data_IF_440300281939
#
_entry.id   IF_440300281939
#
_cell.length_a   1.000
_cell.length_b   1.000
_cell.length_c   1.000
_cell.angle_alpha   90.00
_cell.angle_beta   90.00
_cell.angle_gamma   90.00
#
_symmetry.space_group_name_H-M   'P 1'
#
loop_
_entity.id
_entity.type
_entity.pdbx_description
1 polymer ?
#
# COMPACT_ATOMS: atom_id res chain seq x y z
N UNK A 1 28.76 -31.46 19.38
CA UNK A 1 29.44 -30.54 17.47
C UNK A 1 28.46 -29.81 17.41
N UNK A 2 28.75 -28.63 17.87
CA UNK A 2 27.33 -27.60 17.12
C UNK A 2 27.39 -27.57 15.60
N UNK A 3 26.14 -28.00 14.83
CA UNK A 3 25.90 -28.28 13.79
C UNK A 3 26.26 -26.85 13.17
N UNK A 4 25.89 -26.94 11.47
CA UNK A 4 26.49 -25.62 10.71
C UNK A 4 25.40 -24.39 11.17
N UNK A 5 25.97 -23.41 11.22
CA UNK A 5 25.62 -22.03 11.35
C UNK A 5 25.19 -21.07 10.34
N UNK A 6 24.41 -20.38 10.16
CA UNK A 6 23.84 -19.05 8.93
C UNK A 6 24.04 -18.34 9.31
N UNK A 7 24.65 -16.85 8.92
CA UNK A 7 24.84 -15.27 9.58
C UNK A 7 23.85 -15.11 8.49
N UNK A 8 23.04 -14.22 8.44
CA UNK A 8 22.33 -13.09 7.43
C UNK A 8 21.69 -11.63 8.04
N UNK A 9 21.36 -10.96 7.63
CA UNK A 9 21.01 -9.86 8.19
C UNK A 9 19.80 -9.27 7.54
N UNK A 10 19.28 -8.72 8.53
CA UNK A 10 17.73 -8.21 8.20
C UNK A 10 17.99 -7.34 8.25
N UNK A 11 16.59 -6.40 6.87
CA UNK A 11 16.52 -5.06 6.88
C UNK A 11 15.53 -4.43 7.06
N UNK A 12 14.70 -3.38 7.87
CA UNK A 12 13.79 -2.81 7.60
C UNK A 12 14.03 -1.29 7.49
N UNK A 13 13.55 -0.43 6.40
CA UNK A 13 14.02 0.86 6.11
C UNK A 13 15.73 1.28 6.26
N UNK A 14 15.53 2.05 7.05
CA UNK A 14 17.31 1.93 7.68
C UNK A 14 18.02 1.29 8.60
N UNK A 15 17.12 0.57 9.22
CA UNK A 15 17.41 -0.79 10.12
C UNK A 15 17.77 -1.55 10.24
N UNK A 16 19.28 -2.29 10.60
CA UNK A 16 19.53 -3.31 10.10
C UNK A 16 20.25 -4.19 11.19
N UNK A 17 19.88 -5.97 11.25
CA UNK A 17 20.93 -6.62 12.69
C UNK A 17 21.37 -7.62 11.37
N UNK A 18 22.22 -8.02 12.43
CA UNK A 18 22.81 -9.66 11.51
C UNK A 18 22.61 -10.42 12.86
N UNK A 19 21.70 -11.54 11.91
CA UNK A 19 21.78 -13.18 12.86
C UNK A 19 22.07 -13.81 12.37
N UNK A 20 22.78 -15.05 13.44
CA UNK A 20 22.95 -16.04 13.27
C UNK A 20 22.37 -17.25 13.95
N UNK A 21 22.03 -18.15 13.17
CA UNK A 21 20.96 -19.32 13.59
C UNK A 21 21.89 -20.83 13.18
N UNK A 22 21.11 -21.96 14.05
CA UNK A 22 21.49 -23.12 13.04
C UNK A 22 20.92 -23.35 12.07
N UNK A 23 21.55 -23.63 10.99
CA UNK A 23 20.78 -24.12 10.11
C UNK A 23 19.55 -24.65 10.06
N UNK A 24 19.78 -26.08 10.92
CA UNK A 24 18.53 -27.01 11.20
C UNK A 24 17.89 -26.73 11.71
N UNK A 25 18.19 -25.29 12.29
CA UNK A 25 16.64 -24.71 13.24
C UNK A 25 16.14 -23.59 12.18
N UNK A 26 16.22 -23.68 11.37
CA UNK A 26 15.73 -22.16 9.96
C UNK A 26 14.64 -22.94 9.32
N UNK A 27 13.64 -21.85 9.52
CA UNK A 27 11.94 -22.77 8.67
C UNK A 27 11.77 -20.68 8.72
N UNK A 28 10.60 -21.60 7.63
CA UNK A 28 9.75 -20.04 7.15
C UNK A 28 9.01 -19.33 8.80
N UNK A 29 8.86 -19.84 9.45
CA UNK A 29 8.10 -19.72 10.51
C UNK A 29 9.25 -19.39 11.50
N UNK A 30 10.20 -20.44 11.96
CA UNK A 30 11.13 -19.42 13.07
C UNK A 30 12.16 -17.95 12.56
N UNK A 31 12.03 -17.92 10.78
CA UNK A 31 12.54 -16.82 10.27
C UNK A 31 11.37 -15.08 10.25
N UNK A 32 10.09 -15.62 10.02
CA UNK A 32 9.17 -15.03 10.52
C UNK A 32 9.09 -14.52 12.33
N UNK A 33 9.49 -15.23 12.48
CA UNK A 33 9.44 -15.06 14.34
C UNK A 33 10.86 -14.17 14.55
N UNK A 34 11.49 -14.69 14.10
CA UNK A 34 12.83 -13.71 14.44
C UNK A 34 12.54 -12.03 14.12
N UNK A 35 11.79 -12.11 12.82
CA UNK A 35 11.97 -11.07 11.99
C UNK A 35 10.87 -10.33 12.93
N UNK A 36 9.54 -10.70 13.82
CA UNK A 36 8.74 -9.82 14.80
C UNK A 36 9.54 -9.33 15.16
N UNK A 37 10.75 -10.15 16.11
CA UNK A 37 11.20 -9.69 17.22
C UNK A 37 12.23 -8.88 16.90
N UNK A 38 12.83 -8.95 15.66
CA UNK A 38 13.62 -7.73 15.36
C UNK A 38 12.81 -6.53 15.63
N UNK A 39 11.42 -6.35 14.78
CA UNK A 39 10.63 -5.29 14.77
C UNK A 39 10.15 -4.62 16.40
N UNK A 40 9.90 -5.90 16.91
CA UNK A 40 9.27 -5.26 18.31
C UNK A 40 11.07 -4.87 19.40
N UNK A 41 11.68 -5.10 19.13
CA UNK A 41 13.08 -4.76 19.81
C UNK A 41 13.19 -3.51 18.98
N UNK A 42 13.31 -3.11 17.68
CA UNK A 42 13.96 -1.65 17.38
C UNK A 42 13.20 -1.39 17.36
N UNK A 43 11.52 -1.47 16.89
CA UNK A 43 10.33 -0.32 17.34
C UNK A 43 9.35 -0.93 18.42
N UNK A 44 9.98 -0.43 19.67
CA UNK A 44 8.50 -0.54 20.20
C UNK A 44 7.54 0.21 20.31
N UNK A 45 6.43 -0.33 20.82
CA UNK A 45 5.14 0.23 20.52
C UNK A 45 4.74 0.56 19.17
N UNK A 46 5.19 -0.57 18.49
CA UNK A 46 4.79 0.13 16.81
C UNK A 46 2.83 -0.26 16.54
N UNK A 47 2.59 -0.64 17.60
CA UNK A 47 0.65 -0.44 17.23
C UNK A 47 0.36 -1.14 16.51
N UNK A 48 0.92 -2.44 16.34
CA UNK A 48 0.60 -3.37 15.49
C UNK A 48 0.14 -4.74 15.99
N UNK A 49 -0.88 -4.98 15.56
CA UNK A 49 -1.31 -6.66 16.12
C UNK A 49 -1.13 -7.34 15.06
N UNK A 50 -0.60 -8.49 15.70
CA UNK A 50 -0.55 -9.59 14.39
C UNK A 50 0.39 -9.68 13.44
N UNK A 51 1.82 -9.25 14.01
CA UNK A 51 3.27 -9.03 12.76
C UNK A 51 3.28 -9.82 12.11
N UNK A 52 3.33 -11.28 12.59
CA UNK A 52 3.99 -12.52 11.90
C UNK A 52 2.84 -12.27 10.63
N UNK A 53 1.42 -11.98 10.81
CA UNK A 53 0.52 -12.03 9.74
C UNK A 53 0.69 -10.69 8.81
N UNK A 54 1.28 -9.90 8.89
CA UNK A 54 1.51 -8.64 8.47
C UNK A 54 3.18 -8.49 7.69
N UNK A 55 4.10 -9.06 8.02
CA UNK A 55 5.59 -9.24 7.10
C UNK A 55 5.74 -10.14 6.03
N UNK A 56 5.86 -9.52 4.89
CA UNK A 56 6.44 -9.96 3.88
C UNK A 56 8.19 -9.58 3.96
N UNK A 57 8.67 -11.35 2.98
CA UNK A 57 10.40 -11.03 3.47
C UNK A 57 10.48 -10.94 2.47
N UNK A 58 11.68 -10.33 1.60
CA UNK A 58 12.07 -11.01 0.16
C UNK A 58 13.96 -10.48 0.25
N UNK A 59 14.64 -11.33 -0.18
CA UNK A 59 15.62 -11.61 0.05
C UNK A 59 16.53 -10.54 -1.13
N UNK A 60 17.26 -9.89 -1.39
CA UNK A 60 17.89 -9.26 -2.26
C UNK A 60 19.03 -10.30 -3.45
N UNK A 61 18.44 -9.74 -4.69
CA UNK A 61 18.94 -10.74 -5.70
C UNK A 61 19.30 -9.58 -6.86
N UNK A 62 20.35 -9.09 -6.55
CA UNK A 62 21.31 -8.16 -7.58
C UNK A 62 22.30 -8.49 -9.09
N UNK A 63 21.49 -9.74 -9.39
CA UNK A 63 22.09 -10.50 -10.46
C UNK A 63 20.52 -10.45 -11.45
N UNK A 64 19.66 -10.48 -10.71
CA UNK A 64 17.95 -10.09 -10.97
C UNK A 64 17.70 -8.99 -11.73
N UNK A 65 16.66 -8.44 -12.75
CA UNK A 65 15.97 -7.51 -13.05
C UNK A 65 14.87 -7.16 -11.79
N UNK A 66 14.38 -8.28 -10.91
CA UNK A 66 13.79 -8.05 -10.08
C UNK A 66 14.76 -8.38 -8.85
N UNK A 67 15.29 -7.12 -7.90
CA UNK A 67 15.88 -7.05 -6.84
C UNK A 67 15.36 -7.36 -5.80
N UNK A 68 14.24 -7.13 -5.56
CA UNK A 68 13.46 -7.75 -4.54
C UNK A 68 12.59 -9.83 -4.79
N UNK A 69 12.76 -10.27 -4.35
CA UNK A 69 12.49 -11.89 -4.64
C UNK A 69 11.93 -11.65 -3.40
N UNK A 70 10.58 -12.28 -3.51
CA UNK A 70 10.22 -13.06 -1.73
C UNK A 70 10.52 -14.19 -1.64
N UNK A 71 10.88 -14.60 -0.42
CA UNK A 71 11.22 -15.68 0.30
C UNK A 71 10.21 -16.62 -0.01
N UNK A 72 10.67 -17.83 -0.44
CA UNK A 72 9.21 -18.88 -0.19
C UNK A 72 9.38 -20.05 0.43
N UNK A 73 11.11 -20.12 0.53
CA UNK A 73 11.62 -21.20 1.85
C UNK A 73 12.63 -20.81 2.63
N UNK A 74 13.15 -21.25 3.42
CA UNK A 74 14.32 -21.10 4.02
C UNK A 74 15.35 -21.42 3.78
N UNK A 75 15.24 -22.38 3.06
CA UNK A 75 16.45 -22.85 2.04
C UNK A 75 17.28 -21.87 0.95
N UNK A 76 16.64 -20.82 1.07
CA UNK A 76 16.72 -19.72 0.11
C UNK A 76 17.78 -18.95 0.93
N UNK A 77 17.69 -18.48 1.81
CA UNK A 77 18.81 -17.94 3.22
C UNK A 77 19.94 -18.73 3.56
N UNK A 78 20.92 -17.92 2.63
CA UNK A 78 22.55 -18.73 2.98
C UNK A 78 22.88 -17.52 3.92
N UNK A 79 24.43 -18.15 3.66
CA UNK A 79 25.12 -16.70 4.54
C UNK A 79 25.42 -15.43 3.57
N UNK A 80 25.07 -14.07 5.12
CA UNK A 80 25.50 -12.62 4.45
C UNK A 80 24.19 -12.78 3.08
N UNK A 81 23.00 -13.54 3.36
CA UNK A 81 21.66 -12.83 2.77
C UNK A 81 20.94 -11.79 3.24
N UNK A 82 20.47 -10.92 2.66
CA UNK A 82 20.22 -9.49 3.13
C UNK A 82 18.77 -9.97 2.82
N UNK A 83 17.97 -10.32 3.96
CA UNK A 83 16.53 -10.58 4.58
C UNK A 83 15.95 -8.53 4.31
N UNK A 84 15.54 -8.11 3.31
CA UNK A 84 14.19 -6.77 3.77
C UNK A 84 13.11 -7.65 4.05
N UNK A 85 12.74 -6.57 5.18
CA UNK A 85 11.23 -7.13 5.89
C UNK A 85 10.40 -5.67 5.37
N UNK A 86 9.17 -5.97 5.13
CA UNK A 86 8.24 -5.21 4.19
C UNK A 86 6.77 -5.70 5.27
N UNK A 87 6.21 -4.67 5.69
CA UNK A 87 5.00 -4.55 6.84
C UNK A 87 3.88 -4.03 5.81
N UNK A 88 3.05 -5.01 5.63
CA UNK A 88 1.56 -4.60 4.65
C UNK A 88 0.42 -4.11 5.73
N UNK A 89 -0.21 -2.90 5.44
CA UNK A 89 -1.41 -2.17 5.84
C UNK A 89 -2.08 -3.03 6.58
N UNK A 90 -2.92 -4.08 5.46
CA UNK A 90 -3.92 -4.98 5.50
C UNK A 90 -2.90 -6.47 6.42
N UNK A 91 -3.77 -6.92 7.38
CA UNK A 91 -3.03 -8.46 7.94
C UNK A 91 -3.39 -9.00 6.64
N UNK A 92 -2.21 -10.51 6.34
CA UNK A 92 -2.25 -11.41 5.32
C UNK A 92 -3.50 -12.23 6.10
N UNK A 93 -4.26 -12.33 5.42
CA UNK A 93 -5.47 -13.32 5.91
C UNK A 93 -4.55 -14.85 5.45
N UNK A 94 -5.27 -15.40 6.73
CA UNK A 94 -4.57 -17.14 6.70
C UNK A 94 -4.59 -17.47 5.52
N UNK A 95 -3.84 -18.71 5.07
CA UNK A 95 -4.08 -19.60 3.72
C UNK A 95 -5.36 -19.69 3.34
N UNK A 96 -5.63 -19.65 2.09
CA UNK A 96 -7.21 -19.60 1.57
C UNK A 96 -7.90 -18.61 1.13
N UNK A 97 -7.42 -17.21 1.27
CA UNK A 97 -8.10 -16.23 0.71
C UNK A 97 -6.99 -15.25 -0.12
N UNK A 98 -7.07 -15.25 -1.56
CA UNK A 98 -6.17 -14.70 -1.90
C UNK A 98 -6.48 -13.48 -2.08
N UNK A 99 -5.66 -12.42 -0.91
CA UNK A 99 -6.06 -11.26 -0.84
C UNK A 99 -4.63 -10.50 -0.02
N UNK A 100 -3.49 -11.03 -0.70
CA UNK A 100 -2.17 -9.91 -0.66
C UNK A 100 -2.53 -8.87 -1.33
N UNK A 101 -2.87 -7.64 -0.56
CA UNK A 101 -2.90 -6.38 -1.42
C UNK A 101 -1.38 -6.34 -2.60
N UNK A 102 -1.57 -7.46 -3.51
CA UNK A 102 -0.37 -7.19 -4.32
C UNK A 102 -0.72 -5.65 -4.97
N UNK A 103 0.23 -4.92 -5.20
CA UNK A 103 0.51 -3.79 -6.14
C UNK A 103 -0.06 -4.13 -7.74
N UNK A 104 -1.19 -3.99 -7.62
CA UNK A 104 -1.80 -3.92 -8.99
C UNK A 104 -1.98 -3.17 -9.69
N UNK A 105 -1.13 -2.68 -10.61
CA UNK A 105 -1.41 -1.50 -11.64
C UNK A 105 -2.84 -1.93 -12.27
N UNK A 106 -2.56 -0.50 -13.12
CA UNK A 106 -4.21 -0.66 -13.87
C UNK A 106 -3.42 -1.05 -15.35
N UNK A 107 -4.19 -1.83 -15.83
CA UNK A 107 -3.84 -1.94 -17.55
C UNK A 107 -4.65 -1.20 -18.13
N UNK A 108 -4.01 0.01 -18.61
CA UNK A 108 -4.60 1.04 -19.49
C UNK A 108 -4.54 1.07 -20.84
N UNK A 109 -5.11 1.08 -21.20
CA UNK A 109 -5.16 0.97 -22.99
C UNK A 109 -6.10 2.41 -23.25
N UNK A 110 -5.56 3.26 -24.38
CA UNK A 110 -6.52 4.06 -25.45
C UNK A 110 -7.40 4.20 -25.75
N UNK A 111 -9.32 4.52 -25.09
CA UNK A 111 -10.29 4.66 -25.33
C UNK A 111 -10.80 5.49 -25.89
N UNK A 112 -11.95 5.48 -27.15
CA UNK A 112 -12.65 6.67 -27.27
C UNK A 112 -13.67 6.30 -27.21
N UNK A 113 -14.30 7.16 -26.59
CA UNK A 113 -15.76 7.22 -25.49
C UNK A 113 -16.79 8.14 -27.03
N UNK A 114 -18.07 7.08 -27.06
CA UNK A 114 -19.16 7.49 -27.75
C UNK A 114 -19.84 8.25 -26.50
N UNK A 115 -19.78 8.80 -25.61
CA UNK A 115 -20.72 9.87 -24.79
C UNK A 115 -19.81 10.88 -24.03
N UNK A 116 -19.85 11.53 -23.19
CA UNK A 116 -19.39 12.44 -22.04
C UNK A 116 -18.96 11.65 -21.02
N UNK A 117 -17.73 11.64 -20.47
CA UNK A 117 -17.02 10.85 -19.82
C UNK A 117 -15.81 11.67 -18.86
N UNK A 118 -15.78 10.95 -17.90
CA UNK A 118 -15.45 11.76 -16.71
C UNK A 118 -13.97 11.14 -16.40
N UNK A 119 -12.63 11.58 -15.85
CA UNK A 119 -11.91 11.07 -15.21
C UNK A 119 -12.25 10.94 -13.70
N UNK A 120 -11.63 9.38 -13.79
CA UNK A 120 -12.38 9.09 -12.50
C UNK A 120 -11.08 9.42 -11.25
N UNK A 121 -9.93 9.86 -11.73
CA UNK A 121 -8.79 10.51 -11.03
C UNK A 121 -9.56 11.94 -10.71
N UNK A 122 -9.82 13.01 -11.31
CA UNK A 122 -9.76 14.34 -11.23
C UNK A 122 -11.33 15.13 -11.34
N UNK A 123 -12.07 13.96 -11.94
CA UNK A 123 -13.62 14.21 -12.05
C UNK A 123 -14.10 15.34 -13.20
N UNK A 124 -12.95 15.64 -13.70
CA UNK A 124 -13.07 16.54 -14.90
C UNK A 124 -12.95 15.56 -16.36
N UNK A 125 -13.97 16.35 -17.48
CA UNK A 125 -13.88 15.62 -18.77
C UNK A 125 -12.78 15.25 -19.46
N UNK A 126 -13.46 14.02 -20.13
CA UNK A 126 -12.08 13.68 -21.32
C UNK A 126 -12.70 14.32 -22.49
N UNK A 127 -11.68 15.31 -22.83
CA UNK A 127 -11.85 16.17 -23.86
C UNK A 127 -11.58 15.40 -25.21
N UNK A 128 -12.15 15.75 -26.66
CA UNK A 128 -11.67 15.69 -27.92
C UNK A 128 -12.43 14.67 -28.73
N UNK A 129 -12.68 14.67 -29.53
CA UNK A 129 -13.19 13.94 -30.81
C UNK A 129 -13.15 12.14 -30.56
N UNK A 130 -12.02 11.90 -30.50
CA UNK A 130 -11.38 10.76 -30.54
C UNK A 130 -10.02 10.25 -29.48
N UNK A 131 -9.57 9.19 -29.03
CA UNK A 131 -8.99 8.83 -28.13
C UNK A 131 -9.03 9.89 -26.73
N UNK A 132 -9.44 10.55 -26.01
CA UNK A 132 -9.94 11.05 -25.31
C UNK A 132 -8.98 11.02 -24.01
N UNK A 133 -8.97 9.64 -23.76
CA UNK A 133 -8.09 9.04 -22.62
C UNK A 133 -7.90 7.65 -22.53
N UNK A 134 -7.95 7.46 -21.06
CA UNK A 134 -7.36 5.58 -20.91
C UNK A 134 -8.20 4.97 -20.07
N UNK A 135 -8.52 3.93 -20.62
CA UNK A 135 -9.17 2.77 -19.64
C UNK A 135 -8.55 1.58 -19.45
N UNK A 136 -9.49 1.65 -17.73
CA UNK A 136 -8.54 0.10 -17.65
C UNK A 136 -8.71 -0.76 -17.84
N UNK A 137 -8.18 -2.07 -18.11
CA UNK A 137 -9.23 -3.61 -18.62
C UNK A 137 -9.65 -4.29 -17.87
N UNK A 138 -8.92 -3.71 -16.22
CA UNK A 138 -9.29 -4.91 -14.99
C UNK A 138 -10.42 -4.41 -14.32
N UNK A 139 -10.85 -2.52 -14.02
CA UNK A 139 -11.25 -2.18 -12.95
C UNK A 139 -12.42 -0.92 -14.21
N UNK A 140 -11.95 -0.98 -15.18
CA UNK A 140 -13.12 -0.26 -16.07
C UNK A 140 -12.95 1.22 -16.36
N UNK A 141 -11.96 1.98 -15.05
CA UNK A 141 -12.22 3.55 -14.61
C UNK A 141 -11.45 4.40 -15.97
N UNK A 142 -11.21 4.91 -16.06
CA UNK A 142 -11.38 5.89 -17.29
C UNK A 142 -10.45 7.41 -16.66
N UNK A 143 -9.42 7.34 -17.59
CA UNK A 143 -8.30 8.27 -17.06
C UNK A 143 -8.04 9.37 -18.15
N UNK A 144 -7.47 10.52 -17.80
CA UNK A 144 -6.74 11.37 -18.17
C UNK A 144 -5.32 10.82 -18.44
N UNK A 145 -4.24 11.20 -19.58
CA UNK A 145 -2.97 10.65 -19.85
C UNK A 145 -1.69 11.27 -18.35
N UNK A 146 -2.37 12.36 -18.41
CA UNK A 146 -1.45 13.21 -17.26
C UNK A 146 -2.26 12.65 -15.59
N UNK A 147 -3.51 12.11 -15.38
CA UNK A 147 -3.77 11.40 -14.27
C UNK A 147 -3.00 10.40 -13.99
N UNK A 148 -2.90 9.53 -14.85
CA UNK A 148 -2.50 8.18 -14.46
C UNK A 148 -1.23 8.39 -13.71
N UNK A 149 -0.25 9.25 -14.22
CA UNK A 149 0.88 9.16 -13.38
C UNK A 149 0.26 9.12 -11.68
N UNK A 150 -0.60 9.87 -11.17
CA UNK A 150 -0.82 9.89 -9.80
C UNK A 150 -2.34 9.04 -9.23
N UNK A 151 -2.06 8.01 -10.04
CA UNK A 151 -3.25 7.04 -10.19
C UNK A 151 -2.20 6.27 -8.90
N UNK A 152 -2.69 5.59 -7.70
CA UNK A 152 -2.49 4.73 -7.34
C UNK A 152 -2.46 3.38 -7.80
N UNK A 153 -1.64 2.00 -7.61
CA UNK A 153 -1.01 1.08 -8.28
C UNK A 153 -2.46 -0.15 -7.33
N UNK A 154 -3.73 -0.04 -6.76
CA UNK A 154 -4.36 -0.61 -6.64
C UNK A 154 -5.62 -1.03 -7.39
N UNK A 155 -5.15 -1.61 -8.43
CA UNK A 155 -6.29 -1.50 -9.67
C UNK A 155 -7.59 -3.26 -8.74
N UNK A 156 -8.37 -2.86 -8.92
CA UNK A 156 -9.63 -4.13 -8.12
C UNK A 156 -10.13 -4.04 -9.67
N UNK A 157 -9.69 -5.86 -10.49
CA UNK A 157 -9.90 -6.32 -11.39
C UNK A 157 -11.36 -7.23 -10.76
N UNK A 158 -12.08 -6.49 -11.51
CA UNK A 158 -13.96 -6.99 -10.72
C UNK A 158 -13.92 -7.57 -12.40
N UNK A 159 -14.47 -8.85 -12.12
CA UNK A 159 -14.16 -10.04 -13.62
C UNK A 159 -16.27 -8.84 -13.56
N UNK A 160 -15.97 -8.47 -14.92
CA UNK A 160 -17.29 -7.83 -15.26
C UNK A 160 -18.36 -8.96 -15.37
N UNK A 161 -19.39 -9.05 -14.39
CA UNK A 161 -20.67 -9.72 -14.18
C UNK A 161 -21.18 -8.52 -14.33
N UNK A 162 -21.95 -7.62 -15.49
CA UNK A 162 -22.35 -6.40 -15.66
C UNK A 162 -23.46 -5.92 -14.13
N UNK A 163 -22.82 -4.89 -13.09
CA UNK A 163 -24.14 -4.29 -13.04
C UNK A 163 -23.14 -2.92 -13.37
N UNK A 164 -24.32 -1.84 -13.90
CA UNK A 164 -23.93 -0.62 -14.62
C UNK A 164 -24.62 0.27 -13.30
N UNK A 165 -23.86 0.46 -12.17
CA UNK A 165 -24.04 1.30 -11.54
C UNK A 165 -24.41 2.58 -11.80
N UNK A 166 -25.63 3.42 -12.28
CA UNK A 166 -25.61 4.17 -12.67
C UNK A 166 -25.41 5.20 -11.13
N UNK A 167 -24.53 5.73 -11.58
CA UNK A 167 -24.73 7.01 -9.97
C UNK A 167 -25.79 8.30 -10.77
N UNK A 168 -26.60 8.23 -10.06
CA UNK A 168 -27.75 9.04 -10.62
C UNK A 168 -27.31 10.49 -9.97
N UNK A 169 -27.58 11.66 -10.96
CA UNK A 169 -27.44 13.05 -11.02
C UNK A 169 -27.51 13.31 -9.97
N UNK A 170 -26.60 13.92 -9.18
CA UNK A 170 -27.21 15.03 -8.31
C UNK A 170 -27.49 16.40 -8.89
N UNK A 171 -28.83 17.01 -8.25
CA UNK A 171 -29.59 18.07 -8.79
C UNK A 171 -28.52 19.35 -8.66
N UNK A 172 -29.05 19.93 -9.91
CA UNK A 172 -28.50 21.64 -10.11
C UNK A 172 -29.11 22.29 -9.24
N UNK A 173 -28.26 23.12 -8.00
CA UNK A 173 -28.68 24.54 -7.87
C UNK A 173 -27.59 25.54 -8.34
N UNK A 174 -28.17 26.91 -8.94
CA UNK A 174 -27.32 27.99 -9.34
C UNK A 174 -26.80 28.63 -8.06
N UNK A 175 -25.74 29.64 -8.37
CA UNK A 175 -25.30 30.57 -7.19
C UNK A 175 -26.12 31.77 -7.09
N UNK A 176 -26.00 32.21 -5.75
CA UNK A 176 -26.66 33.38 -5.57
C UNK A 176 -25.71 34.25 -4.75
N UNK A 177 -25.69 35.56 -5.79
CA UNK A 177 -24.64 36.36 -4.89
C UNK A 177 -25.30 37.23 -3.59
N UNK A 178 -24.12 38.23 -2.93
CA UNK A 178 -24.17 38.70 -1.48
C UNK A 178 -25.03 39.18 -0.99
N UNK A 179 -25.59 39.10 0.28
CA UNK A 179 -25.66 40.74 1.08
C UNK A 179 -25.73 40.47 2.44
N UNK A 180 -24.91 41.63 3.27
CA UNK A 180 -24.22 41.39 4.51
C UNK A 180 -25.61 41.83 5.55
N UNK A 181 -24.49 41.69 6.64
CA UNK A 181 -25.45 42.27 8.19
C UNK A 181 -25.15 41.65 9.32
N UNK A 182 -23.51 42.01 9.68
CA UNK A 182 -23.49 42.27 11.66
C UNK A 182 -24.10 41.28 12.30
N UNK A 183 -23.05 40.49 13.38
CA UNK A 183 -22.73 40.68 14.72
C UNK A 183 -23.63 39.62 15.56
N UNK A 184 -22.26 38.92 16.78
CA UNK A 184 -22.70 38.44 18.14
C UNK A 184 -22.66 37.60 18.10
N UNK A 185 -21.35 36.59 18.63
CA UNK A 185 -21.38 35.92 19.94
C UNK A 185 -21.52 34.60 20.54
N UNK A 186 -20.84 33.27 21.00
CA UNK A 186 -21.07 32.51 21.84
C UNK A 186 -20.70 30.88 21.28
N UNK A 187 -19.64 30.46 22.55
CA UNK A 187 -19.48 29.39 22.12
C UNK A 187 -20.69 28.27 22.55
N UNK A 188 -20.23 27.18 21.69
CA UNK A 188 -19.66 25.88 22.38
C UNK A 188 -20.20 24.48 22.19
N UNK A 189 -19.37 23.67 21.49
CA UNK A 189 -19.33 22.26 22.00
C UNK A 189 -20.29 20.78 21.26
N UNK A 190 -19.44 20.49 20.52
CA UNK A 190 -20.19 18.56 19.77
C UNK A 190 -20.28 18.71 18.43
N UNK A 191 -19.82 17.59 17.39
CA UNK A 191 -19.32 16.40 17.70
C UNK A 191 -19.00 16.41 16.54
N UNK A 192 -17.14 16.27 16.10
CA UNK A 192 -16.53 15.57 15.16
C UNK A 192 -16.26 14.09 15.24
N UNK A 193 -17.37 13.89 14.48
CA UNK A 193 -16.89 12.26 14.05
C UNK A 193 -16.07 12.68 13.05
N UNK A 194 -14.55 12.75 13.01
CA UNK A 194 -14.05 12.40 12.02
C UNK A 194 -13.27 10.92 11.93
N UNK A 195 -14.11 10.06 10.70
CA UNK A 195 -13.23 8.55 10.33
C UNK A 195 -11.75 9.33 10.10
N UNK A 196 -10.61 9.21 10.84
CA UNK A 196 -9.23 8.99 10.58
C UNK A 196 -9.04 7.78 9.70
N UNK A 197 -8.96 7.94 8.33
CA UNK A 197 -7.98 7.64 7.88
C UNK A 197 -6.37 6.65 7.86
N UNK A 198 -7.20 5.33 8.34
CA UNK A 198 -6.39 4.61 8.45
C UNK A 198 -5.09 4.10 7.63
N UNK A 199 -3.93 5.08 7.78
CA UNK A 199 -2.33 4.80 7.33
C UNK A 199 -2.11 4.69 9.08
N UNK A 200 -1.83 3.35 9.02
CA UNK A 200 -0.86 2.83 10.56
C UNK A 200 0.10 3.90 10.74
N UNK A 201 -0.27 4.06 11.98
CA UNK A 201 0.87 4.52 13.05
C UNK A 201 2.13 4.19 12.54
N UNK A 202 2.50 3.48 12.29
CA UNK A 202 3.72 2.85 12.08
C UNK A 202 4.35 3.18 11.18
N UNK A 203 3.67 4.12 9.53
CA UNK A 203 3.90 4.26 8.56
C UNK A 203 4.42 6.10 8.97
N UNK A 204 3.64 6.76 9.81
CA UNK A 204 4.28 8.44 10.36
C UNK A 204 5.12 7.88 11.23
N UNK A 205 5.12 7.11 12.21
CA UNK A 205 6.44 6.90 13.22
C UNK A 205 7.88 6.55 12.05
N UNK A 206 7.48 5.78 11.27
CA UNK A 206 8.77 5.23 10.21
C UNK A 206 9.27 7.01 9.33
N UNK A 207 8.13 7.33 9.32
CA UNK A 207 8.59 8.67 8.46
C UNK A 207 9.46 9.61 9.09
N UNK A 208 8.94 9.98 10.38
CA UNK A 208 9.49 10.47 11.53
C UNK A 208 10.74 9.88 12.25
N UNK A 209 11.05 8.83 12.09
CA UNK A 209 12.43 7.90 12.72
C UNK A 209 13.10 8.57 11.51
N UNK A 210 12.84 8.58 10.26
CA UNK A 210 13.90 8.70 8.96
C UNK A 210 14.12 9.93 8.73
N UNK A 211 13.12 11.08 9.31
CA UNK A 211 13.62 12.69 9.32
C UNK A 211 14.78 12.68 10.49
N UNK A 212 14.26 11.95 11.92
CA UNK A 212 15.49 12.24 12.58
C UNK A 212 16.93 12.03 12.72
N UNK A 213 17.30 11.14 11.44
CA UNK A 213 18.13 10.09 11.38
C UNK A 213 18.95 11.26 9.86
N UNK A 214 18.25 12.32 9.70
CA UNK A 214 18.40 13.27 8.68
C UNK A 214 19.25 14.33 9.32
N UNK A 215 18.89 14.64 10.26
CA UNK A 215 19.66 16.01 11.11
C UNK A 215 20.24 15.82 12.09
#
# INVERSE_FOLDING_TARGET
MAGPEITFIFQFGNLRDIVTVASQALTLKTLKDLACDFINTKIPENGLNRLSDRLLLFRHDYSSSNVLQMINSASEIVDETLVEIVLTANPISAPGQDDIPLVRPHALAVHSYKAPTFCDFCGEMLFGLVRQGLKCEGCGLNYHKRCVIKVPNNCSRVEHTGTHRRSTSSSLHPPRSPSGGSSNSLVSAGDDGTSAGSGSLLVRKMQQLMNEIKN
#
